data_IF_911818776975
#
_entry.id   IF_911818776975
#
_cell.length_a   1.000
_cell.length_b   1.000
_cell.length_c   1.000
_cell.angle_alpha   90.00
_cell.angle_beta   90.00
_cell.angle_gamma   90.00
#
_symmetry.space_group_name_H-M   'P 1'
#
loop_
_entity.id
_entity.type
_entity.pdbx_description
1 polymer ?
#
# COMPACT_ATOMS: atom_id res chain seq x y z
N UNK A 1 35.66 -18.33 -17.01
CA UNK A 1 34.87 -17.53 -16.21
C UNK A 1 35.12 -16.73 -15.76
N UNK A 2 35.03 -15.76 -17.38
CA UNK A 2 35.72 -14.73 -17.46
C UNK A 2 34.47 -13.39 -17.63
N UNK A 3 33.33 -13.20 -17.56
CA UNK A 3 32.46 -12.64 -17.88
C UNK A 3 32.63 -11.00 -16.89
N UNK A 4 33.18 -10.82 -16.37
CA UNK A 4 33.04 -9.36 -15.75
C UNK A 4 34.43 -8.35 -16.04
N UNK A 5 33.95 -7.51 -17.06
CA UNK A 5 34.78 -6.82 -17.62
C UNK A 5 34.52 -4.95 -17.07
N UNK A 6 35.59 -4.80 -16.33
CA UNK A 6 35.47 -2.81 -15.81
C UNK A 6 35.95 -2.14 -16.94
N UNK A 7 36.35 -2.88 -17.97
CA UNK A 7 36.81 -1.81 -18.95
C UNK A 7 35.77 -0.91 -19.97
N UNK A 8 34.36 -1.81 -20.14
CA UNK A 8 33.16 -1.68 -20.50
C UNK A 8 32.84 -0.69 -20.91
N UNK A 9 32.79 0.39 -22.17
CA UNK A 9 32.18 1.59 -21.94
C UNK A 9 30.42 1.35 -23.12
N UNK A 10 29.66 2.32 -22.71
CA UNK A 10 28.19 2.32 -23.27
C UNK A 10 28.84 2.44 -24.68
N UNK A 11 27.50 2.07 -25.54
CA UNK A 11 27.71 1.98 -27.03
C UNK A 11 26.37 2.66 -27.51
N UNK A 12 26.54 3.75 -28.47
CA UNK A 12 25.40 4.23 -28.97
C UNK A 12 24.87 2.75 -30.19
N UNK A 13 23.38 3.13 -30.48
CA UNK A 13 22.99 1.94 -31.46
C UNK A 13 21.90 2.50 -31.96
N UNK A 14 22.36 2.66 -33.91
CA UNK A 14 21.56 3.13 -34.16
C UNK A 14 20.68 2.19 -35.22
N UNK A 15 19.20 2.62 -34.95
CA UNK A 15 18.22 1.86 -35.40
C UNK A 15 17.09 2.01 -36.21
N UNK A 16 16.86 1.45 -37.60
CA UNK A 16 15.99 1.98 -38.11
C UNK A 16 14.72 1.10 -37.94
N UNK A 17 13.44 1.85 -37.41
CA UNK A 17 12.33 1.62 -37.00
C UNK A 17 11.35 2.35 -37.77
N UNK A 18 10.05 1.28 -38.18
CA UNK A 18 8.76 1.98 -38.85
C UNK A 18 7.84 2.88 -37.75
N UNK A 19 8.33 2.13 -36.54
CA UNK A 19 7.25 2.74 -35.50
C UNK A 19 7.66 2.50 -33.93
N UNK A 20 7.32 2.94 -32.86
CA UNK A 20 7.47 3.40 -31.64
C UNK A 20 6.35 3.23 -30.56
N UNK A 21 6.81 2.37 -29.64
CA UNK A 21 5.77 2.14 -28.64
C UNK A 21 6.41 2.36 -27.37
N UNK A 22 5.79 3.54 -26.85
CA UNK A 22 6.07 3.84 -25.37
C UNK A 22 5.09 3.33 -24.58
N UNK A 23 5.73 2.17 -23.97
CA UNK A 23 5.87 1.58 -22.48
C UNK A 23 6.60 0.96 -21.60
N UNK A 24 7.37 2.72 -20.85
CA UNK A 24 7.87 2.62 -19.72
C UNK A 24 7.41 2.85 -18.29
N UNK A 25 5.64 2.54 -18.30
CA UNK A 25 5.23 2.13 -17.09
C UNK A 25 5.24 3.42 -16.12
N UNK A 26 5.42 3.51 -15.07
CA UNK A 26 5.03 4.17 -14.24
C UNK A 26 6.02 3.77 -12.67
N UNK A 27 5.86 5.06 -11.56
CA UNK A 27 7.18 5.22 -10.72
C UNK A 27 6.02 5.02 -9.45
N UNK A 28 6.39 4.57 -7.87
CA UNK A 28 5.89 4.10 -6.88
C UNK A 28 5.90 5.69 -6.21
N UNK A 29 4.69 6.11 -5.57
CA UNK A 29 5.43 7.35 -4.95
C UNK A 29 5.85 6.95 -3.28
N UNK A 30 6.52 7.79 -3.36
CA UNK A 30 7.52 7.12 -1.79
C UNK A 30 6.78 8.43 -1.27
N UNK A 31 5.98 8.59 -0.09
CA UNK A 31 5.09 9.48 0.74
C UNK A 31 6.04 9.95 2.11
N UNK A 32 7.33 10.35 1.67
CA UNK A 32 8.16 11.07 2.81
C UNK A 32 7.56 12.40 3.64
N UNK A 33 7.66 12.37 4.72
CA UNK A 33 7.36 13.19 5.75
C UNK A 33 5.82 13.28 5.65
N UNK A 34 4.52 12.44 5.37
CA UNK A 34 3.48 11.95 5.33
C UNK A 34 2.98 11.10 6.19
N UNK A 35 2.21 10.93 7.12
CA UNK A 35 1.67 9.31 7.76
C UNK A 35 2.70 9.17 8.42
N UNK A 36 4.08 9.33 8.65
CA UNK A 36 5.21 8.98 9.50
C UNK A 36 6.27 7.86 8.43
N UNK A 37 6.02 7.81 7.15
CA UNK A 37 6.94 7.04 6.57
C UNK A 37 7.97 7.89 6.25
N UNK A 38 9.34 7.06 6.24
CA UNK A 38 10.63 7.44 6.42
C UNK A 38 11.22 7.63 7.69
N UNK A 39 10.23 7.90 8.81
CA UNK A 39 10.60 7.81 10.44
C UNK A 39 10.17 6.94 10.96
N UNK A 40 8.97 6.43 11.15
CA UNK A 40 8.38 5.35 11.98
C UNK A 40 8.71 4.00 10.98
N UNK A 41 9.56 3.04 11.57
CA UNK A 41 10.39 1.73 11.45
C UNK A 41 8.93 0.92 10.74
N UNK A 42 8.23 1.02 11.20
CA UNK A 42 6.54 0.21 11.30
C UNK A 42 5.60 0.52 10.32
N UNK A 43 5.95 1.78 9.36
CA UNK A 43 5.02 2.32 8.55
C UNK A 43 5.89 2.04 6.81
N UNK A 44 4.79 0.96 6.41
CA UNK A 44 5.51 0.78 5.05
C UNK A 44 4.67 0.83 4.11
N UNK A 45 4.90 1.02 2.80
CA UNK A 45 3.97 1.40 1.54
C UNK A 45 3.18 0.01 1.20
N UNK A 46 2.86 0.31 0.60
CA UNK A 46 2.01 -1.36 -0.28
C UNK A 46 2.81 -2.05 -1.16
N UNK A 47 3.93 -1.47 -2.10
CA UNK A 47 5.03 -2.46 -2.77
C UNK A 47 5.78 -2.90 -1.87
N UNK A 48 6.34 -2.14 -0.61
CA UNK A 48 7.15 -2.89 0.30
C UNK A 48 6.23 -4.13 0.84
N UNK A 49 5.24 -3.49 0.90
CA UNK A 49 4.24 -5.03 1.73
C UNK A 49 4.23 -6.36 0.56
N UNK A 50 3.98 -6.04 -0.26
CA UNK A 50 3.96 -6.83 -1.77
C UNK A 50 5.30 -7.35 -1.70
N UNK A 51 6.56 -7.08 -1.83
CA UNK A 51 8.03 -7.53 -1.11
C UNK A 51 8.04 -8.41 -0.13
N UNK A 52 7.39 -8.30 0.82
CA UNK A 52 7.49 -8.81 2.07
C UNK A 52 6.45 -10.06 2.24
N UNK A 53 5.51 -10.44 1.04
CA UNK A 53 4.28 -11.33 1.09
C UNK A 53 4.75 -12.10 -0.13
N UNK A 54 5.69 -11.64 -0.98
CA UNK A 54 6.33 -12.41 -2.30
C UNK A 54 6.83 -14.07 -1.30
N UNK A 55 6.81 -14.98 -2.26
CA UNK A 55 7.54 -16.29 -1.37
C UNK A 55 8.95 -16.24 -2.24
N UNK A 56 9.29 -15.30 -3.40
CA UNK A 56 10.76 -14.81 -3.82
C UNK A 56 10.95 -13.06 -3.33
N UNK A 57 10.66 -13.40 -1.62
CA UNK A 57 10.84 -11.26 -1.58
C UNK A 57 11.91 -11.68 -0.54
N UNK A 58 12.25 -10.55 0.24
CA UNK A 58 13.19 -10.44 1.29
C UNK A 58 13.11 -11.27 2.26
N UNK A 59 11.62 -11.17 2.86
CA UNK A 59 11.32 -12.31 3.55
C UNK A 59 10.63 -13.35 3.18
N UNK A 60 10.78 -14.09 2.36
CA UNK A 60 10.19 -15.44 1.92
C UNK A 60 8.80 -15.74 1.99
N UNK A 61 7.59 -14.13 1.82
CA UNK A 61 6.32 -14.36 2.12
C UNK A 61 6.10 -14.38 3.60
N UNK A 62 7.17 -14.42 4.28
CA UNK A 62 6.41 -14.69 5.97
C UNK A 62 6.56 -12.76 6.28
N UNK A 63 5.68 -12.07 6.59
CA UNK A 63 5.76 -10.79 7.00
C UNK A 63 5.96 -11.04 8.53
N UNK A 64 6.68 -9.78 8.78
CA UNK A 64 7.14 -9.65 10.39
C UNK A 64 7.00 -7.69 10.57
N UNK A 65 7.12 -7.28 11.64
CA UNK A 65 7.20 -6.10 11.69
C UNK A 65 8.93 -5.65 11.89
N UNK A 66 9.22 -5.19 11.11
CA UNK A 66 10.04 -4.22 10.51
C UNK A 66 11.17 -3.69 11.91
N UNK A 67 10.49 -3.01 13.37
CA UNK A 67 11.04 -3.05 14.42
C UNK A 67 11.61 -4.03 15.87
N UNK A 68 10.66 -4.79 15.90
CA UNK A 68 11.23 -6.29 16.46
C UNK A 68 11.00 -7.56 16.09
N UNK A 69 10.83 -7.63 14.76
CA UNK A 69 10.49 -9.14 13.78
C UNK A 69 9.03 -9.65 14.62
N UNK A 70 8.04 -8.99 15.38
CA UNK A 70 7.27 -9.46 15.68
C UNK A 70 5.95 -10.36 14.77
N UNK A 71 5.08 -10.77 14.90
CA UNK A 71 3.92 -11.10 14.33
C UNK A 71 2.99 -9.51 14.62
N UNK A 72 2.59 -8.53 13.66
CA UNK A 72 1.25 -7.66 13.76
C UNK A 72 -0.05 -8.30 14.06
N UNK A 73 -0.05 -8.08 14.99
CA UNK A 73 -1.69 -8.21 15.84
C UNK A 73 -3.08 -7.05 15.17
N UNK A 74 -2.25 -6.04 15.07
CA UNK A 74 -3.08 -4.95 14.46
C UNK A 74 -2.39 -4.11 13.09
N UNK A 75 -3.22 -4.42 12.29
CA UNK A 75 -3.04 -3.57 10.85
C UNK A 75 -3.72 -2.37 10.23
N UNK A 76 -3.41 -1.35 9.93
CA UNK A 76 -3.83 -0.22 9.49
C UNK A 76 -3.61 0.42 7.94
N UNK A 77 -4.15 -0.01 6.73
CA UNK A 77 -4.23 0.61 5.76
C UNK A 77 -4.91 1.82 5.42
N UNK A 78 -3.92 2.86 4.99
CA UNK A 78 -4.28 4.26 4.60
C UNK A 78 -4.62 4.34 3.32
N UNK A 79 -5.92 4.64 2.92
CA UNK A 79 -6.13 4.39 1.05
C UNK A 79 -5.79 5.90 0.79
N UNK A 80 -5.68 5.95 -0.65
CA UNK A 80 -5.27 7.64 -1.35
C UNK A 80 -4.14 8.34 -0.37
N UNK A 81 -3.31 7.79 -0.09
CA UNK A 81 -2.24 8.74 0.26
C UNK A 81 -1.19 8.63 -1.14
N UNK A 82 -1.29 10.39 -1.23
CA UNK A 82 -0.16 10.59 -2.29
C UNK A 82 -1.49 10.92 -3.74
N UNK A 83 -2.27 10.77 -3.26
CA UNK A 83 -3.63 10.82 -4.46
C UNK A 83 -5.22 11.33 -3.78
N UNK A 84 -5.78 12.24 -4.85
CA UNK A 84 -6.73 12.19 -4.70
C UNK A 84 -6.28 14.11 -3.44
N UNK A 85 -5.53 14.21 -3.46
CA UNK A 85 -5.02 15.41 -2.70
C UNK A 85 -4.82 16.79 -3.83
N UNK A 86 -4.52 17.94 -2.78
CA UNK A 86 -4.44 19.22 -3.68
C UNK A 86 -3.64 19.13 -5.03
N UNK A 87 -2.02 18.26 -4.67
CA UNK A 87 -1.07 18.57 -5.54
C UNK A 87 -1.39 17.67 -6.51
N UNK A 88 -2.01 16.53 -6.07
CA UNK A 88 -2.41 14.96 -6.88
C UNK A 88 -3.80 15.04 -7.03
N UNK A 89 -4.65 15.09 -7.94
CA UNK A 89 -5.79 15.42 -7.96
C UNK A 89 -6.60 13.98 -8.23
N UNK A 90 -5.70 12.98 -9.10
CA UNK A 90 -6.30 12.35 -9.48
C UNK A 90 -6.15 11.14 -8.44
N UNK A 91 -6.79 9.68 -9.13
CA UNK A 91 -7.00 8.53 -8.41
C UNK A 91 -6.13 7.37 -9.16
N UNK A 92 -5.28 7.04 -7.89
CA UNK A 92 -4.05 6.09 -8.63
C UNK A 92 -4.86 4.46 -9.04
N UNK A 93 -6.36 4.37 -8.66
CA UNK A 93 -6.94 3.87 -9.98
C UNK A 93 -7.26 2.18 -9.12
N UNK A 94 -5.64 1.52 -9.05
CA UNK A 94 -5.63 0.35 -8.26
C UNK A 94 -5.44 0.08 -6.28
N UNK A 95 -5.12 1.35 -5.92
CA UNK A 95 -4.88 0.79 -4.25
C UNK A 95 -5.98 0.57 -3.68
N UNK A 96 -7.06 0.45 -3.60
CA UNK A 96 -8.43 -0.27 -3.14
C UNK A 96 -8.48 -1.51 -3.28
N UNK A 97 -8.18 -1.66 -4.29
CA UNK A 97 -7.82 -3.34 -4.74
C UNK A 97 -6.76 -4.06 -3.80
N UNK A 98 -5.44 -3.55 -4.02
CA UNK A 98 -4.53 -3.99 -3.79
C UNK A 98 -4.81 -4.32 -1.94
N UNK A 99 -5.02 -2.93 -1.38
CA UNK A 99 -6.00 -2.95 0.32
C UNK A 99 -6.30 -4.23 0.70
N UNK A 100 -7.35 -4.54 0.27
CA UNK A 100 -8.29 -5.51 -0.05
C UNK A 100 -7.36 -6.88 -0.20
N UNK A 101 -6.49 -7.30 -1.58
CA UNK A 101 -6.14 -7.93 -2.00
C UNK A 101 -5.12 -8.74 -0.54
N UNK A 102 -4.50 -7.48 -0.47
CA UNK A 102 -3.25 -8.05 0.77
C UNK A 102 -4.10 -7.86 2.14
N UNK A 103 -4.91 -7.00 2.34
CA UNK A 103 -5.58 -7.84 3.76
C UNK A 103 -6.17 -8.93 4.11
N UNK A 104 -6.63 -9.67 3.00
CA UNK A 104 -6.76 -11.10 2.87
C UNK A 104 -5.96 -12.04 2.63
N UNK A 105 -4.81 -12.01 1.86
CA UNK A 105 -3.84 -12.48 2.44
C UNK A 105 -2.47 -12.30 3.47
N UNK A 106 -2.82 -11.38 4.22
CA UNK A 106 -2.38 -11.49 5.67
C UNK A 106 -3.39 -11.99 6.65
N UNK A 107 -4.69 -12.19 6.43
CA UNK A 107 -5.48 -13.14 7.15
C UNK A 107 -4.98 -14.43 6.84
N UNK A 108 -4.97 -14.73 5.96
CA UNK A 108 -4.42 -16.08 5.41
C UNK A 108 -2.80 -16.71 6.24
N UNK A 109 -2.17 -15.43 6.65
CA UNK A 109 -1.10 -15.84 7.54
C UNK A 109 -0.98 -15.27 8.56
N UNK A 110 -2.06 -14.18 9.09
CA UNK A 110 -2.74 -14.30 10.71
C UNK A 110 -3.81 -14.33 10.35
N UNK A 111 -4.30 -15.29 10.97
CA UNK A 111 -5.81 -15.61 11.00
C UNK A 111 -6.62 -14.71 12.50
N UNK A 112 -5.66 -14.12 13.54
CA UNK A 112 -5.82 -13.80 14.60
C UNK A 112 -5.42 -11.84 14.66
N UNK A 113 -5.19 -11.79 13.43
CA UNK A 113 -4.77 -9.92 13.04
C UNK A 113 -6.19 -9.40 12.87
N UNK A 114 -6.26 -8.04 13.56
CA UNK A 114 -7.06 -7.44 13.28
C UNK A 114 -6.78 -6.36 12.19
N UNK A 115 -7.67 -6.17 10.80
CA UNK A 115 -6.97 -5.32 9.69
C UNK A 115 -8.12 -4.42 9.52
N UNK A 116 -7.96 -3.31 9.18
CA UNK A 116 -8.82 -2.05 9.39
C UNK A 116 -8.20 -1.32 7.71
N UNK A 117 -8.89 -0.72 7.04
CA UNK A 117 -9.02 -0.01 6.03
C UNK A 117 -9.69 1.30 5.99
N UNK A 118 -8.88 2.40 6.09
CA UNK A 118 -9.31 3.58 6.15
C UNK A 118 -9.47 4.44 4.57
N UNK A 119 -10.41 4.46 4.45
CA UNK A 119 -10.81 4.69 2.77
C UNK A 119 -11.89 6.11 3.13
N UNK A 120 -11.67 7.37 1.65
CA UNK A 120 -12.65 8.37 1.19
C UNK A 120 -13.81 7.51 0.62
N UNK A 121 -13.82 6.92 -0.38
CA UNK A 121 -14.92 5.76 -1.66
C UNK A 121 -13.90 5.01 -1.18
N UNK A 122 -14.24 3.40 -1.40
CA UNK A 122 -13.55 2.14 -2.40
C UNK A 122 -14.03 2.27 -3.43
N UNK A 123 -13.00 2.11 -4.63
CA UNK A 123 -13.43 1.85 -5.77
C UNK A 123 -12.73 0.61 -6.89
N UNK A 124 -13.65 -0.32 -6.93
CA UNK A 124 -13.75 -1.50 -7.19
C UNK A 124 -14.33 -1.66 -8.72
N UNK A 125 -13.91 -0.78 -9.62
CA UNK A 125 -14.92 -0.38 -11.00
C UNK A 125 -15.01 -1.98 -12.05
N UNK A 126 -13.86 -2.59 -11.79
CA UNK A 126 -13.59 -3.97 -13.02
C UNK A 126 -14.54 -5.07 -12.66
N UNK A 127 -15.03 -5.86 -13.46
CA UNK A 127 -15.47 -7.18 -13.66
C UNK A 127 -15.48 -7.80 -12.07
N UNK A 128 -15.89 -8.36 -11.47
CA UNK A 128 -15.72 -9.23 -9.89
C UNK A 128 -14.96 -8.60 -9.24
N UNK A 129 -14.68 -7.04 -9.12
CA UNK A 129 -13.92 -6.67 -8.24
C UNK A 129 -15.18 -6.51 -7.08
N UNK A 130 -16.20 -5.93 -7.26
CA UNK A 130 -17.20 -5.65 -6.11
C UNK A 130 -17.14 -6.86 -5.27
N UNK A 131 -17.72 -8.28 -6.26
CA UNK A 131 -17.70 -9.13 -5.60
C UNK A 131 -16.53 -9.27 -4.57
N UNK A 132 -15.41 -9.29 -4.61
CA UNK A 132 -14.45 -9.30 -3.88
C UNK A 132 -14.40 -8.46 -2.97
N UNK A 133 -14.82 -7.31 -3.14
CA UNK A 133 -14.88 -5.92 -1.92
C UNK A 133 -16.01 -6.70 -0.77
N UNK A 134 -16.87 -7.30 -1.41
CA UNK A 134 -18.19 -8.04 -0.61
C UNK A 134 -17.45 -9.12 0.30
N UNK A 135 -16.41 -10.27 -0.69
CA UNK A 135 -15.92 -11.26 0.44
C UNK A 135 -15.14 -10.61 1.33
N UNK A 136 -14.12 -9.53 1.01
CA UNK A 136 -13.61 -8.89 1.98
C UNK A 136 -13.99 -8.76 2.95
N UNK A 137 -14.92 -8.15 3.22
CA UNK A 137 -15.85 -7.16 4.16
C UNK A 137 -16.46 -8.41 4.78
N UNK A 138 -16.54 -9.61 4.51
CA UNK A 138 -17.27 -10.71 5.19
C UNK A 138 -16.39 -11.54 5.88
N UNK A 139 -14.97 -11.47 5.18
CA UNK A 139 -13.61 -11.97 6.06
C UNK A 139 -13.01 -10.81 7.18
N UNK A 140 -14.34 -10.31 7.91
CA UNK A 140 -13.47 -9.68 9.50
C UNK A 140 -13.34 -8.27 8.93
N UNK A 141 -12.67 -8.00 7.77
CA UNK A 141 -11.87 -6.61 6.96
C UNK A 141 -12.58 -5.23 7.43
N UNK A 142 -12.26 -4.50 8.53
CA UNK A 142 -12.65 -3.78 8.74
C UNK A 142 -12.59 -2.67 8.19
N UNK A 143 -13.83 -1.98 7.77
CA UNK A 143 -14.04 -0.85 6.93
C UNK A 143 -14.63 0.41 7.52
N UNK A 144 -13.39 1.10 7.78
CA UNK A 144 -13.21 2.85 8.23
C UNK A 144 -13.35 4.19 7.15
N UNK A 145 -14.88 4.20 6.55
CA UNK A 145 -14.64 6.01 5.94
C UNK A 145 -14.53 7.04 6.80
N UNK A 146 -13.61 7.23 6.73
CA UNK A 146 -12.51 8.39 6.97
C UNK A 146 -10.79 8.79 6.60
N UNK A 147 -10.42 9.84 6.73
CA UNK A 147 -9.19 10.33 5.84
C UNK A 147 -8.41 10.35 7.63
N UNK A 148 -7.33 9.73 7.53
CA UNK A 148 -6.15 9.43 8.48
C UNK A 148 -5.81 11.40 8.92
N UNK A 149 -5.85 11.71 9.62
CA UNK A 149 -5.33 13.13 10.22
C UNK A 149 -4.30 12.76 11.23
N UNK A 150 -4.20 12.11 12.10
CA UNK A 150 -2.96 12.27 12.71
C UNK A 150 -2.43 11.14 13.14
N UNK A 151 -1.24 10.91 13.04
CA UNK A 151 -0.31 9.53 13.35
C UNK A 151 0.80 9.58 14.48
N UNK A 152 0.89 8.82 15.37
CA UNK A 152 2.20 8.84 16.38
C UNK A 152 2.91 7.42 16.71
N UNK A 153 3.82 7.68 16.83
CA UNK A 153 4.47 5.79 17.04
C UNK A 153 4.95 6.27 19.07
N UNK A 154 4.71 5.22 19.67
CA UNK A 154 4.90 4.76 20.87
C UNK A 154 6.32 4.18 21.13
N UNK A 155 7.48 5.28 21.71
CA UNK A 155 8.94 5.43 21.24
C UNK A 155 9.55 4.32 21.87
N UNK A 156 8.84 3.44 22.71
CA UNK A 156 9.36 2.30 23.65
C UNK A 156 8.75 0.75 22.59
N UNK A 157 7.60 1.05 22.08
CA UNK A 157 6.82 -0.16 21.89
C UNK A 157 7.30 -0.51 20.30
N UNK A 158 7.43 0.95 19.62
CA UNK A 158 7.32 1.46 18.13
C UNK A 158 5.81 0.62 17.35
N UNK A 159 5.03 0.81 18.16
CA UNK A 159 3.27 0.79 17.39
C UNK A 159 3.02 2.55 17.01
N UNK A 160 1.92 2.13 16.34
CA UNK A 160 1.87 3.23 15.18
C UNK A 160 -0.20 3.60 15.60
N UNK A 161 -0.11 5.08 16.15
CA UNK A 161 -1.59 5.36 16.51
C UNK A 161 -2.07 5.89 15.72
N UNK A 162 -3.29 5.71 14.94
CA UNK A 162 -3.43 6.18 13.97
C UNK A 162 -4.75 7.05 14.79
N UNK A 163 -5.31 8.50 14.06
CA UNK A 163 -6.57 8.79 14.11
C UNK A 163 -7.30 9.27 12.69
N UNK A 164 -8.63 8.58 12.90
CA UNK A 164 -9.22 8.44 11.90
C UNK A 164 -10.55 9.39 12.02
N UNK A 165 -10.83 10.49 11.21
CA UNK A 165 -12.26 11.43 11.27
C UNK A 165 -13.08 10.88 10.85
N UNK A 166 -14.04 10.16 11.46
CA UNK A 166 -15.33 9.32 10.73
C UNK A 166 -16.20 10.42 10.39
N UNK A 167 -16.37 10.29 9.05
CA UNK A 167 -17.91 10.91 8.04
C UNK A 167 -18.97 10.90 9.03
N UNK A 168 -19.43 10.59 10.22
CA UNK A 168 -20.89 10.03 10.69
C UNK A 168 -21.73 11.04 11.04
N UNK A 169 -21.75 11.87 10.29
CA UNK A 169 -23.06 13.34 10.71
C UNK A 169 -23.27 13.59 8.39
N UNK A 170 -24.38 13.71 8.19
CA UNK A 170 -25.26 14.34 7.26
C UNK A 170 -25.76 14.75 7.72
N UNK A 171 -25.27 16.82 7.78
CA UNK A 171 -25.64 17.73 7.77
C UNK A 171 -26.87 17.84 6.66
N UNK A 172 -28.10 17.67 6.81
CA UNK A 172 -29.32 18.43 5.61
C UNK A 172 -29.16 19.67 6.29
N UNK A 173 -28.53 20.28 5.23
CA UNK A 173 -28.68 22.22 5.03
C UNK A 173 -30.00 21.78 3.77
N UNK A 174 -31.10 22.61 4.29
CA UNK A 174 -32.00 23.16 3.59
C UNK A 174 -32.08 24.25 3.32
#
# INVERSE_FOLDING_TARGET
MDAIDFSQLPTDVNVKVGSVIIATGWDIHEPYGEYGYGEFENVITQVQLERMLAPNGPLEGHMRRLSDTKKPKEIIFIQCVGSRETERTYCSGVCCMLALKNGRLLLEEFPDANITICYIDIRTPEKEFEEYYERAKDAEIRMIRGKVGEISEDPETKNVKVRVYRAFFSIIAL
#
